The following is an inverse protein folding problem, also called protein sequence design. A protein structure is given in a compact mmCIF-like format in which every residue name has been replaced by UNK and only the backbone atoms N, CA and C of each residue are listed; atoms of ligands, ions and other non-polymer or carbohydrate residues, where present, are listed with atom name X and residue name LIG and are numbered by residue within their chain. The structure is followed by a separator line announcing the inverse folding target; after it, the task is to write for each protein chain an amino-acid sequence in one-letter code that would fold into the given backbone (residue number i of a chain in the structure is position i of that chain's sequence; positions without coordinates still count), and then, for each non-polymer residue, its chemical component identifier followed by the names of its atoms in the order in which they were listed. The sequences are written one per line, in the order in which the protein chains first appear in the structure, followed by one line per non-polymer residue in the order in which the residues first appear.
data_IF_128572304282
#
_entry.id   IF_128572304282
#
_cell.length_a   1.000
_cell.length_b   1.000
_cell.length_c   1.000
_cell.angle_alpha   90.00
_cell.angle_beta   90.00
_cell.angle_gamma   90.00
#
_symmetry.space_group_name_H-M   'P 1'
#
loop_
_entity.id
_entity.type
_entity.pdbx_description
1 polymer ?
#
# COMPACT_ATOMS: atom_id res chain seq x y z
N UNK A 1 -0.52 3.91 24.35
CA UNK A 1 -0.79 3.89 23.16
C UNK A 1 0.00 2.25 22.72
N UNK A 2 1.22 2.13 23.02
CA UNK A 2 1.53 0.71 22.35
C UNK A 2 1.08 -0.51 23.11
N UNK A 3 0.29 -0.04 24.66
CA UNK A 3 -0.14 -1.30 25.23
C UNK A 3 -1.73 -1.94 24.77
N UNK A 4 -2.10 -0.65 24.56
CA UNK A 4 -3.67 -0.62 23.89
C UNK A 4 -3.90 -1.35 22.61
N UNK A 5 -2.55 -1.28 21.90
CA UNK A 5 -2.76 -1.26 20.97
C UNK A 5 -2.13 -3.11 20.35
N UNK A 6 -1.70 -4.00 21.43
CA UNK A 6 -0.72 -5.31 22.03
C UNK A 6 -1.77 -5.47 22.78
N UNK A 7 -2.79 -5.26 24.13
CA UNK A 7 -3.90 -5.57 24.32
C UNK A 7 -5.12 -5.89 23.51
N UNK A 8 -5.26 -5.07 22.42
CA UNK A 8 -6.73 -5.02 20.82
C UNK A 8 -5.85 -6.50 20.15
N UNK A 9 -4.51 -7.09 20.63
CA UNK A 9 -4.08 -8.14 19.84
C UNK A 9 -3.04 -7.82 18.71
N UNK A 10 -3.19 -6.54 18.44
CA UNK A 10 -1.90 -6.56 17.28
C UNK A 10 -0.69 -6.35 17.27
N UNK A 11 -0.24 -6.80 16.45
CA UNK A 11 1.51 -6.50 16.19
C UNK A 11 1.80 -4.85 16.18
N UNK A 12 2.78 -4.42 16.71
CA UNK A 12 3.13 -3.36 17.04
C UNK A 12 4.51 -2.97 16.17
N UNK A 13 4.74 -1.97 14.79
CA UNK A 13 5.94 -1.49 15.09
C UNK A 13 5.82 -0.13 15.33
N UNK A 14 7.04 -0.04 15.98
CA UNK A 14 7.77 1.03 16.79
C UNK A 14 9.13 1.51 15.54
N UNK A 15 9.31 2.95 15.53
CA UNK A 15 10.08 3.09 14.91
C UNK A 15 10.99 4.94 15.30
N UNK A 16 12.16 5.00 14.96
CA UNK A 16 12.37 6.49 14.93
C UNK A 16 11.95 7.05 13.24
N UNK A 17 11.11 8.23 13.29
CA UNK A 17 10.68 8.50 12.10
C UNK A 17 11.26 9.44 11.30
N UNK A 18 10.80 10.66 11.53
CA UNK A 18 11.44 12.05 10.90
C UNK A 18 13.21 12.35 11.27
N UNK A 19 13.33 11.81 12.41
CA UNK A 19 14.30 11.65 12.86
C UNK A 19 15.40 11.52 12.04
N UNK A 20 15.40 10.70 10.57
CA UNK A 20 15.88 10.30 9.46
C UNK A 20 16.52 11.82 8.72
N UNK A 21 15.36 12.25 8.90
CA UNK A 21 16.10 13.56 7.75
C UNK A 21 15.97 14.71 8.85
N UNK A 22 15.30 15.14 10.24
CA UNK A 22 15.48 15.90 11.00
C UNK A 22 17.27 16.09 12.05
N UNK A 23 17.68 15.26 12.13
CA UNK A 23 19.52 14.52 12.69
C UNK A 23 19.96 13.90 12.30
N UNK A 24 19.19 12.58 11.71
CA UNK A 24 20.19 11.59 11.31
C UNK A 24 20.91 11.73 9.64
N UNK A 25 20.40 12.29 8.96
CA UNK A 25 20.70 12.93 7.34
C UNK A 25 22.15 13.41 7.74
N UNK A 26 22.70 14.44 8.98
CA UNK A 26 23.95 14.66 9.23
C UNK A 26 25.02 14.30 9.37
N UNK A 27 24.81 12.48 9.40
CA UNK A 27 26.05 11.32 9.72
C UNK A 27 27.15 11.27 9.26
N UNK A 28 27.03 11.84 7.86
CA UNK A 28 28.01 12.00 6.98
C UNK A 28 28.95 12.99 7.24
N UNK A 29 28.64 14.28 7.56
CA UNK A 29 29.48 15.29 8.72
C UNK A 29 29.73 15.62 9.72
N UNK A 30 28.43 14.77 10.68
CA UNK A 30 28.88 14.94 12.18
C UNK A 30 28.45 13.41 12.58
N UNK A 31 29.06 12.84 12.46
CA UNK A 31 29.28 11.14 12.45
C UNK A 31 28.68 10.46 13.76
N UNK A 32 29.82 11.42 14.70
CA UNK A 32 29.78 10.98 16.31
C UNK A 32 28.69 11.26 17.18
N UNK A 33 28.40 12.12 16.95
CA UNK A 33 27.20 13.42 17.26
C UNK A 33 25.92 12.48 16.57
N UNK A 34 25.80 12.45 15.76
CA UNK A 34 24.32 11.27 14.94
C UNK A 34 24.40 10.10 16.19
N UNK A 35 25.63 9.42 15.77
CA UNK A 35 25.58 7.79 16.16
C UNK A 35 25.32 8.30 17.52
N UNK A 36 26.22 8.98 18.76
CA UNK A 36 25.83 8.69 20.05
C UNK A 36 24.53 9.28 19.98
N UNK A 37 23.52 10.27 19.24
CA UNK A 37 22.29 10.69 20.05
C UNK A 37 21.38 9.52 19.44
N UNK A 38 21.45 8.42 18.20
CA UNK A 38 20.84 7.45 17.75
C UNK A 38 21.15 6.03 19.14
N UNK A 39 22.28 6.11 18.91
CA UNK A 39 22.52 5.02 20.32
C UNK A 39 21.84 5.15 21.67
N UNK A 40 21.92 6.79 22.12
CA UNK A 40 21.22 6.87 23.25
C UNK A 40 19.41 6.35 22.89
N UNK A 41 18.73 7.20 22.10
CA UNK A 41 17.72 6.93 21.50
C UNK A 41 17.13 5.43 21.76
N UNK A 42 18.14 4.54 21.42
CA UNK A 42 17.62 3.55 20.98
C UNK A 42 17.90 2.39 22.65
N UNK A 43 19.09 3.00 23.07
CA UNK A 43 19.33 2.52 24.41
C UNK A 43 18.18 2.74 25.31
N UNK A 44 17.39 3.95 24.73
CA UNK A 44 16.08 4.10 26.05
C UNK A 44 15.01 3.48 25.58
N UNK A 45 15.01 3.18 24.42
CA UNK A 45 13.58 2.49 23.83
C UNK A 45 13.51 1.14 24.10
N UNK A 46 14.84 0.11 24.33
CA UNK A 46 14.98 -0.60 24.18
C UNK A 46 14.75 -0.74 25.60
N UNK A 47 15.08 -0.10 26.74
CA UNK A 47 15.09 -0.20 28.03
C UNK A 47 14.07 -0.08 28.48
N UNK A 48 13.18 1.06 28.20
CA UNK A 48 11.63 0.60 28.38
C UNK A 48 10.32 0.23 28.40
N UNK A 49 10.67 -0.81 27.05
CA UNK A 49 9.87 -1.78 26.00
C UNK A 49 10.85 -3.49 25.92
N UNK A 50 11.79 -3.13 27.07
CA UNK A 50 12.89 -4.61 27.62
C UNK A 50 11.50 -5.92 27.36
N UNK A 51 10.43 -5.76 28.12
CA UNK A 51 9.61 -7.25 28.55
C UNK A 51 8.57 -6.97 27.71
N UNK A 52 7.95 -5.89 26.71
CA UNK A 52 6.99 -5.71 25.90
C UNK A 52 6.89 -7.55 25.56
N UNK A 53 5.62 -7.33 24.66
CA UNK A 53 5.29 -8.95 23.98
C UNK A 53 6.24 -8.71 22.66
N UNK A 54 6.15 -10.01 22.55
CA UNK A 54 7.19 -10.47 20.87
C UNK A 54 6.40 -10.12 20.16
N UNK A 55 5.22 -9.33 20.11
CA UNK A 55 4.12 -8.62 19.05
C UNK A 55 4.57 -7.25 18.87
N UNK A 56 5.01 -6.62 19.79
CA UNK A 56 6.19 -5.21 19.18
C UNK A 56 7.16 -5.53 18.92
N UNK A 57 7.47 -5.17 17.64
CA UNK A 57 8.52 -4.81 16.50
C UNK A 57 9.36 -3.51 16.62
N UNK A 58 10.53 -3.42 16.53
CA UNK A 58 11.49 -2.30 16.12
C UNK A 58 11.93 -2.03 14.95
N UNK A 59 11.46 -1.10 14.60
CA UNK A 59 12.53 -0.34 12.85
C UNK A 59 13.29 0.39 13.22
N UNK A 60 14.19 0.00 12.66
CA UNK A 60 15.96 0.86 13.42
C UNK A 60 15.60 2.30 12.97
N UNK A 61 15.45 2.86 12.04
CA UNK A 61 14.84 4.16 11.31
C UNK A 61 14.09 4.33 9.78
N UNK A 62 13.20 4.84 9.91
CA UNK A 62 12.17 5.43 8.92
C UNK A 62 12.84 5.95 8.03
N UNK A 63 12.46 5.84 6.29
CA UNK A 63 13.62 6.62 5.22
C UNK A 63 14.86 6.87 5.81
N UNK A 64 16.14 6.52 6.18
CA UNK A 64 16.97 6.83 6.33
C UNK A 64 17.77 7.55 4.93
N UNK A 65 18.86 8.38 4.97
CA UNK A 65 18.96 9.23 4.13
C UNK A 65 20.42 10.03 4.70
N UNK A 66 21.39 9.97 3.55
CA UNK A 66 22.42 10.95 3.89
C UNK A 66 23.18 12.16 2.77
N UNK A 67 21.98 12.63 2.51
CA UNK A 67 22.32 13.58 1.06
C UNK A 67 24.12 14.20 0.51
N UNK A 68 24.88 14.13 1.83
CA UNK A 68 26.08 15.08 2.02
C UNK A 68 26.80 13.41 1.62
N UNK A 69 26.64 11.96 1.21
CA UNK A 69 27.43 11.67 1.18
C UNK A 69 27.40 11.10 -0.61
N UNK A 70 28.03 10.13 -1.12
CA UNK A 70 28.03 9.37 -2.21
C UNK A 70 27.04 7.81 -1.81
N UNK A 71 26.80 7.17 -2.78
CA UNK A 71 26.40 6.00 -2.66
C UNK A 71 26.99 4.90 -1.86
N UNK A 72 28.31 5.08 -1.74
CA UNK A 72 29.24 4.08 -1.03
C UNK A 72 28.83 4.28 0.25
N UNK A 73 29.08 5.50 0.63
CA UNK A 73 29.26 5.67 2.02
C UNK A 73 28.04 5.73 2.34
N UNK A 74 27.07 6.12 1.55
CA UNK A 74 25.31 5.95 2.39
C UNK A 74 25.12 4.74 2.69
N UNK A 75 25.70 3.50 1.76
CA UNK A 75 25.48 2.08 2.30
C UNK A 75 26.11 1.90 3.52
N UNK A 76 27.58 2.60 3.90
CA UNK A 76 28.30 2.09 4.95
C UNK A 76 27.81 2.48 6.25
N UNK A 77 26.65 4.16 6.26
CA UNK A 77 26.37 4.80 7.57
C UNK A 77 25.12 3.81 8.11
N UNK A 78 24.27 3.15 7.01
CA UNK A 78 23.07 2.75 7.14
C UNK A 78 23.28 1.67 7.81
N UNK A 79 24.51 0.67 7.30
CA UNK A 79 24.81 -0.67 7.53
C UNK A 79 25.64 -0.24 9.29
N UNK A 80 25.85 0.55 9.46
CA UNK A 80 26.68 1.22 10.61
C UNK A 80 25.03 1.38 11.78
N UNK A 81 24.11 2.05 11.18
CA UNK A 81 23.23 2.62 12.04
C UNK A 81 22.42 1.12 12.49
N UNK A 82 22.38 0.41 11.47
CA UNK A 82 21.55 -1.11 11.65
C UNK A 82 22.07 -2.10 12.58
N UNK A 83 23.58 -1.92 12.64
CA UNK A 83 24.32 -2.65 13.24
C UNK A 83 24.34 -2.70 14.83
N UNK A 84 24.25 -1.08 15.26
CA UNK A 84 24.04 -0.33 16.03
C UNK A 84 23.01 -0.63 17.11
N UNK A 85 21.97 -0.72 16.29
CA UNK A 85 20.55 -0.87 16.76
C UNK A 85 20.21 -2.14 17.40
N UNK A 86 20.66 -3.29 16.42
CA UNK A 86 20.57 -4.44 16.35
C UNK A 86 21.36 -4.82 17.73
N UNK A 87 22.76 -4.23 17.80
CA UNK A 87 23.67 -4.82 19.29
C UNK A 87 22.98 -3.97 20.93
N UNK A 88 22.66 -2.64 20.58
CA UNK A 88 21.48 -2.39 21.52
C UNK A 88 20.77 -3.16 22.07
N UNK A 89 19.82 -3.45 20.72
CA UNK A 89 18.71 -4.00 21.45
C UNK A 89 18.55 -5.59 21.82
N UNK A 90 19.74 -6.50 21.33
CA UNK A 90 20.52 -7.83 21.64
C UNK A 90 20.41 -7.41 22.84
N UNK A 91 21.58 -6.87 23.54
CA UNK A 91 22.50 -6.11 24.52
C UNK A 91 21.20 -6.11 25.48
N UNK A 92 20.15 -5.81 25.60
CA UNK A 92 19.33 -4.92 26.64
C UNK A 92 18.97 -5.88 27.66
N UNK A 93 18.62 -7.69 26.55
CA UNK A 93 18.08 -8.68 27.72
C UNK A 93 16.37 -8.47 27.52
N UNK A 94 16.12 -9.74 28.65
CA UNK A 94 14.53 -9.88 28.46
C UNK A 94 14.06 -9.94 27.28
N UNK A 95 12.86 -9.78 26.30
CA UNK A 95 12.19 -10.29 25.39
C UNK A 95 12.69 -9.83 24.64
N UNK A 96 13.56 -8.76 24.61
CA UNK A 96 14.50 -7.83 22.78
C UNK A 96 15.78 -9.30 22.48
N UNK A 97 15.75 -9.73 23.16
CA UNK A 97 16.73 -10.85 23.01
C UNK A 97 16.34 -11.62 21.44
N UNK A 98 15.11 -12.11 21.71
CA UNK A 98 14.02 -12.78 20.31
C UNK A 98 13.23 -11.77 20.22
N UNK A 99 13.23 -10.59 20.20
CA UNK A 99 11.93 -9.30 19.45
C UNK A 99 12.66 -9.05 17.92
N UNK A 100 11.65 -9.23 16.93
CA UNK A 100 11.87 -8.92 15.76
C UNK A 100 11.80 -7.78 15.80
N UNK A 101 13.25 -7.43 14.78
CA UNK A 101 13.53 -6.52 14.37
C UNK A 101 13.47 -5.97 12.71
N UNK A 102 13.18 -4.94 12.16
CA UNK A 102 13.23 -4.40 10.82
C UNK A 102 13.98 -3.81 10.88
N UNK A 103 15.06 -3.94 9.24
CA UNK A 103 15.95 -3.30 9.03
C UNK A 103 15.32 -2.05 7.54
N UNK A 104 15.56 -1.34 7.32
CA UNK A 104 15.13 -0.36 6.00
C UNK A 104 17.01 -0.78 5.08
N UNK A 105 15.66 -0.38 3.67
CA UNK A 105 16.66 -0.09 2.67
C UNK A 105 16.89 1.38 2.82
N UNK A 106 17.78 1.79 2.06
CA UNK A 106 18.17 3.68 2.49
C UNK A 106 16.60 4.32 1.74
N UNK A 107 16.32 5.42 1.89
CA UNK A 107 15.24 5.98 2.07
C UNK A 107 13.69 4.63 1.55
N UNK A 108 13.88 3.55 2.53
CA UNK A 108 13.14 2.64 2.48
C UNK A 108 12.52 2.53 0.97
N UNK A 109 13.56 2.51 -0.03
CA UNK A 109 13.36 2.42 -1.17
C UNK A 109 13.56 0.88 -1.99
N UNK A 110 12.45 0.11 -2.92
CA UNK A 110 12.64 -0.65 -3.63
C UNK A 110 13.68 -1.05 -4.92
N UNK A 111 14.91 -0.24 -4.91
CA UNK A 111 15.62 -0.81 -5.85
C UNK A 111 16.74 -1.99 -5.35
N UNK A 112 17.66 -2.49 -6.52
CA UNK A 112 17.72 -3.72 -6.18
C UNK A 112 19.37 -3.38 -5.84
N UNK A 113 19.94 -2.27 -5.90
CA UNK A 113 21.00 -2.17 -5.29
C UNK A 113 20.91 -2.03 -3.99
N UNK A 114 19.97 -1.26 -3.60
CA UNK A 114 19.97 -1.12 -1.68
C UNK A 114 19.18 -2.32 -1.57
N UNK A 115 18.16 -3.29 -2.25
CA UNK A 115 18.12 -4.21 -1.22
C UNK A 115 19.10 -5.60 -1.27
N UNK A 116 20.28 -5.11 -2.22
CA UNK A 116 21.50 -6.49 -2.17
C UNK A 116 22.26 -5.68 -0.85
N UNK A 117 22.16 -4.35 -0.41
CA UNK A 117 23.26 -3.83 0.51
C UNK A 117 21.92 -4.49 1.69
N UNK A 118 21.01 -4.51 1.89
CA UNK A 118 20.10 -4.94 3.32
C UNK A 118 20.52 -6.26 3.42
N UNK A 119 20.40 -6.89 2.45
CA UNK A 119 20.51 -8.53 2.17
C UNK A 119 22.05 -9.09 2.79
N UNK A 120 22.73 -8.33 2.23
CA UNK A 120 24.17 -8.34 3.11
C UNK A 120 24.31 -7.97 4.39
N UNK A 121 23.73 -6.64 4.79
CA UNK A 121 23.71 -6.70 6.35
C UNK A 121 22.82 -7.60 7.01
N UNK A 122 21.99 -7.65 6.61
CA UNK A 122 20.70 -8.94 7.71
C UNK A 122 21.53 -10.32 7.77
N UNK A 123 22.10 -10.80 6.41
CA UNK A 123 23.10 -12.40 6.56
C UNK A 123 24.23 -12.32 7.83
N UNK A 124 25.10 -10.53 6.94
CA UNK A 124 26.73 -10.29 8.09
C UNK A 124 25.79 -10.52 9.93
N UNK A 125 24.42 -10.42 10.36
CA UNK A 125 24.23 -10.22 11.67
C UNK A 125 23.85 -11.38 12.24
N UNK A 126 23.85 -12.66 11.30
CA UNK A 126 23.27 -13.86 12.00
C UNK A 126 22.41 -14.12 12.73
N UNK A 127 21.14 -13.64 12.41
CA UNK A 127 20.33 -13.08 13.70
C UNK A 127 18.79 -13.85 12.68
N UNK A 128 18.16 -15.30 13.44
CA UNK A 128 17.14 -15.30 12.51
C UNK A 128 15.55 -14.74 12.86
N UNK A 129 15.55 -13.43 13.81
CA UNK A 129 14.34 -12.63 13.98
C UNK A 129 14.84 -11.10 13.45
N UNK A 130 14.84 -11.15 11.83
CA UNK A 130 14.93 -10.14 11.38
C UNK A 130 13.95 -10.16 9.78
N UNK A 131 13.40 -8.62 9.64
CA UNK A 131 12.58 -8.45 8.73
C UNK A 131 13.23 -7.37 8.04
N UNK A 132 13.09 -7.49 6.32
CA UNK A 132 13.46 -6.47 5.70
C UNK A 132 12.33 -5.30 5.18
N UNK A 133 12.44 -4.05 5.90
CA UNK A 133 11.70 -3.29 5.31
C UNK A 133 11.81 -2.33 3.85
N UNK A 134 11.20 -1.76 3.23
CA UNK A 134 11.03 -0.83 2.23
C UNK A 134 9.65 -0.34 1.79
N UNK A 135 9.17 0.39 1.54
CA UNK A 135 7.99 1.34 0.92
C UNK A 135 7.51 1.24 -0.25
N UNK A 136 6.94 1.79 -0.71
CA UNK A 136 5.91 1.67 -2.49
C UNK A 136 4.45 2.66 -2.63
N UNK A 137 4.76 3.74 -3.04
CA UNK A 137 3.76 4.78 -3.26
C UNK A 137 3.15 4.80 -4.82
N UNK A 138 3.80 3.50 -5.39
CA UNK A 138 3.16 3.46 -6.96
C UNK A 138 4.10 4.32 -7.53
N UNK A 139 4.18 3.63 -9.12
CA UNK A 139 4.65 4.45 -10.29
C UNK A 139 4.60 5.70 -9.98
N UNK A 140 5.94 6.81 -9.93
CA UNK A 140 5.65 8.03 -9.43
C UNK A 140 4.43 8.89 -10.34
N UNK A 141 4.62 8.78 -11.94
CA UNK A 141 3.62 9.40 -12.86
C UNK A 141 1.96 9.37 -12.17
N UNK A 142 2.04 8.17 -11.92
CA UNK A 142 0.51 7.82 -11.66
C UNK A 142 0.19 8.08 -10.32
N UNK A 143 1.66 7.86 -9.36
CA UNK A 143 0.87 8.21 -7.85
C UNK A 143 0.58 9.34 -8.04
N UNK A 144 0.95 10.44 -8.53
CA UNK A 144 0.77 12.00 -8.03
C UNK A 144 -0.04 12.92 -9.61
N UNK A 145 -0.29 11.98 -10.12
CA UNK A 145 -1.35 12.68 -11.74
C UNK A 145 -0.37 13.06 -12.39
N UNK A 146 0.43 13.01 -13.25
CA UNK A 146 1.65 14.33 -13.22
C UNK A 146 1.56 13.77 -15.13
N UNK A 147 2.54 13.94 -15.92
CA UNK A 147 2.86 13.36 -17.49
C UNK A 147 2.03 12.98 -18.53
N UNK A 148 0.38 12.92 -17.83
CA UNK A 148 -0.60 12.47 -18.59
C UNK A 148 -1.24 11.15 -17.74
N UNK A 149 -0.30 10.55 -16.97
CA UNK A 149 -0.44 8.87 -16.65
C UNK A 149 -1.91 9.08 -15.22
N UNK A 150 -2.94 9.48 -16.10
CA UNK A 150 -4.07 9.02 -15.34
C UNK A 150 -4.63 7.71 -15.29
N UNK A 151 -4.30 6.65 -15.79
CA UNK A 151 -4.79 5.63 -15.25
C UNK A 151 -3.72 4.60 -15.04
N UNK A 152 -4.59 3.31 -14.49
CA UNK A 152 -3.76 2.24 -13.97
C UNK A 152 -3.24 1.66 -15.16
N UNK A 153 -2.72 1.96 -15.72
CA UNK A 153 -2.16 1.19 -17.32
C UNK A 153 -1.21 -0.23 -17.19
N UNK A 154 -0.78 -0.31 -18.45
CA UNK A 154 0.75 -1.20 -18.41
C UNK A 154 1.36 -1.31 -18.16
N UNK A 155 1.54 0.44 -18.16
CA UNK A 155 3.13 0.79 -17.33
C UNK A 155 3.07 0.72 -16.07
N UNK A 156 2.34 1.05 -15.17
CA UNK A 156 2.00 1.23 -13.70
C UNK A 156 1.90 -0.12 -13.06
N UNK A 157 1.55 -1.12 -14.04
CA UNK A 157 0.84 -2.58 -13.78
C UNK A 157 2.22 -3.26 -13.34
N UNK A 158 3.13 -2.89 -14.82
CA UNK A 158 4.57 -3.24 -14.74
C UNK A 158 5.75 -2.83 -13.87
N UNK A 159 5.72 -1.45 -13.32
CA UNK A 159 6.47 -1.17 -12.57
C UNK A 159 5.93 -1.76 -10.70
N UNK A 160 4.96 -2.18 -10.71
CA UNK A 160 4.12 -2.67 -9.57
C UNK A 160 4.47 -4.02 -9.65
N UNK A 161 4.34 -5.03 -10.42
CA UNK A 161 4.69 -6.57 -10.70
C UNK A 161 6.33 -6.66 -10.35
N UNK A 162 7.40 -6.01 -11.45
CA UNK A 162 8.81 -5.69 -11.13
C UNK A 162 8.98 -5.78 -9.80
N UNK A 163 8.57 -4.87 -9.50
CA UNK A 163 9.48 -4.41 -7.81
C UNK A 163 8.80 -5.29 -7.07
N UNK A 164 7.77 -6.07 -6.15
CA UNK A 164 7.30 -7.10 -6.10
C UNK A 164 8.19 -8.20 -6.60
N UNK A 165 8.59 -8.48 -7.73
CA UNK A 165 9.41 -9.79 -8.31
C UNK A 165 10.90 -9.38 -7.57
N UNK A 166 11.06 -8.61 -7.35
CA UNK A 166 12.60 -8.38 -7.15
C UNK A 166 12.26 -8.21 -5.53
N UNK A 167 11.55 -7.56 -5.18
CA UNK A 167 11.26 -7.81 -3.72
C UNK A 167 11.73 -9.11 -2.94
N UNK A 168 11.07 -10.23 -3.31
CA UNK A 168 10.13 -11.93 -3.46
C UNK A 168 12.18 -12.72 -3.85
N UNK A 169 12.12 -12.40 -5.16
CA UNK A 169 13.62 -13.02 -5.42
C UNK A 169 14.65 -12.55 -4.72
N UNK A 170 14.91 -11.29 -3.66
CA UNK A 170 16.16 -10.86 -3.22
C UNK A 170 15.80 -11.37 -1.23
N UNK A 171 14.57 -11.67 -1.10
CA UNK A 171 13.74 -11.44 0.29
C UNK A 171 13.70 -12.71 0.83
N UNK A 172 12.13 -12.54 0.34
CA UNK A 172 11.56 -13.68 0.66
C UNK A 172 11.78 -14.91 0.05
N UNK A 173 12.31 -15.35 -1.12
CA UNK A 173 12.90 -16.87 -1.69
C UNK A 173 13.88 -17.33 -0.94
N UNK A 174 14.39 -16.57 0.03
CA UNK A 174 15.66 -16.66 0.69
C UNK A 174 15.82 -16.76 2.31
N UNK A 175 14.47 -16.63 2.48
CA UNK A 175 13.46 -16.93 3.77
C UNK A 175 13.90 -15.75 4.56
N UNK A 176 14.05 -14.40 3.95
CA UNK A 176 13.71 -13.11 4.83
C UNK A 176 12.36 -12.97 4.92
N UNK A 177 11.67 -12.68 5.57
CA UNK A 177 10.09 -12.02 5.90
C UNK A 177 10.72 -10.32 5.27
N UNK A 178 9.63 -10.25 4.81
CA UNK A 178 9.65 -8.56 4.14
C UNK A 178 8.40 -7.56 4.61
N UNK A 179 8.25 -6.50 5.29
CA UNK A 179 6.95 -5.72 5.62
C UNK A 179 7.57 -4.99 4.24
N UNK A 180 6.15 -4.19 3.72
CA UNK A 180 6.16 -2.85 3.48
C UNK A 180 5.45 -1.72 3.92
N UNK A 181 6.42 -1.64 4.91
CA UNK A 181 6.14 -0.65 6.15
C UNK A 181 4.91 0.63 5.57
N UNK A 182 5.09 0.93 4.77
CA UNK A 182 4.00 1.79 3.76
C UNK A 182 4.12 1.62 2.60
N UNK A 183 2.59 2.02 2.41
CA UNK A 183 2.23 2.01 0.94
C UNK A 183 0.94 3.16 0.58
N UNK A 184 0.37 3.37 -0.63
CA UNK A 184 -0.18 4.36 -0.88
C UNK A 184 -0.04 4.87 -2.09
N UNK A 185 -0.67 6.07 -2.31
CA UNK A 185 -0.36 6.90 -3.81
C UNK A 185 -0.08 8.26 -3.20
N UNK A 186 1.17 8.42 -3.36
CA UNK A 186 1.88 10.37 -3.00
C UNK A 186 0.97 11.33 -2.99
N UNK A 187 0.30 11.30 -4.09
CA UNK A 187 -1.01 12.52 -4.52
C UNK A 187 -2.15 12.53 -3.20
N UNK A 188 -1.81 11.26 -2.71
CA UNK A 188 -3.07 11.18 -1.89
C UNK A 188 -2.58 12.07 -0.63
N UNK A 189 -1.29 12.96 -0.37
CA UNK A 189 -0.69 13.57 0.61
C UNK A 189 -1.13 14.54 0.41
N UNK A 190 -1.93 15.06 -0.73
CA UNK A 190 -2.62 16.36 -1.36
C UNK A 190 -4.03 15.86 -1.31
N UNK A 191 -4.66 15.25 -0.81
CA UNK A 191 -6.07 15.25 -0.76
C UNK A 191 -6.66 14.11 -1.59
N UNK A 192 -7.85 14.09 -1.17
CA UNK A 192 -8.70 13.10 -1.63
C UNK A 192 -8.96 13.18 -3.58
N UNK A 193 -9.01 12.70 -4.47
CA UNK A 193 -8.81 13.53 -5.91
C UNK A 193 -7.73 13.45 -6.74
N UNK A 194 -6.72 13.15 -5.99
CA UNK A 194 -5.40 13.23 -7.27
C UNK A 194 -5.38 12.34 -7.95
N UNK A 195 -5.91 11.43 -7.69
CA UNK A 195 -6.14 10.04 -8.65
C UNK A 195 -7.59 9.68 -8.86
N UNK A 196 -7.74 9.45 -9.51
CA UNK A 196 -9.39 8.95 -9.94
C UNK A 196 -9.70 7.58 -9.44
N UNK A 197 -10.78 7.77 -9.27
CA UNK A 197 -11.58 6.69 -7.93
C UNK A 197 -11.32 5.18 -8.65
N UNK A 198 -11.72 5.15 -9.60
CA UNK A 198 -11.83 3.70 -10.20
C UNK A 198 -10.05 2.87 -10.68
N UNK A 199 -9.45 4.05 -11.07
CA UNK A 199 -8.20 3.72 -11.36
C UNK A 199 -7.58 3.63 -9.63
N UNK A 200 -7.51 3.99 -8.81
CA UNK A 200 -6.91 3.61 -7.85
C UNK A 200 -7.62 2.41 -6.83
N UNK A 201 -9.05 2.05 -7.32
CA UNK A 201 -9.13 0.68 -6.94
C UNK A 201 -8.68 -0.15 -8.06
N UNK A 202 -8.20 -0.08 -9.11
CA UNK A 202 -7.96 -1.03 -9.90
C UNK A 202 -6.26 -1.15 -8.96
N UNK A 203 -5.82 -0.36 -8.58
CA UNK A 203 -4.55 0.06 -8.36
C UNK A 203 -4.20 -0.70 -6.81
N UNK A 204 -4.94 -0.59 -6.06
CA UNK A 204 -5.35 -1.85 -4.58
C UNK A 204 -5.75 -2.92 -4.91
N UNK A 205 -6.49 -3.15 -5.55
CA UNK A 205 -7.20 -4.40 -6.20
C UNK A 205 -5.37 -5.15 -6.44
N UNK A 206 -4.95 -4.86 -7.69
CA UNK A 206 -3.49 -5.43 -7.70
C UNK A 206 -2.68 -5.68 -7.20
N UNK A 207 -2.06 -4.08 -6.16
CA UNK A 207 -1.44 -3.98 -4.99
C UNK A 207 -1.48 -5.25 -3.97
N UNK A 208 -2.34 -5.12 -3.37
CA UNK A 208 -2.51 -6.04 -2.33
C UNK A 208 -2.66 -8.02 -2.92
N UNK A 209 -3.33 -8.00 -4.48
CA UNK A 209 -3.28 -9.36 -4.82
C UNK A 209 -1.47 -9.64 -4.96
N UNK A 210 -0.67 -8.87 -5.56
CA UNK A 210 0.69 -8.85 -5.85
C UNK A 210 1.46 -9.42 -4.59
N UNK A 211 0.83 -8.42 -3.64
CA UNK A 211 1.64 -8.29 -2.21
C UNK A 211 1.58 -9.72 -1.33
N UNK A 212 0.08 -10.38 -1.45
CA UNK A 212 -0.29 -11.88 -0.95
C UNK A 212 0.34 -12.81 -2.00
N UNK A 213 0.44 -12.85 -3.22
CA UNK A 213 1.31 -13.55 -3.65
C UNK A 213 2.60 -13.97 -3.99
N UNK A 214 3.82 -12.51 -3.29
CA UNK A 214 4.61 -12.89 -2.99
C UNK A 214 4.86 -12.77 -1.40
N UNK A 215 4.00 -13.03 -0.38
CA UNK A 215 4.15 -13.35 0.85
C UNK A 215 4.85 -12.34 1.64
N UNK A 216 4.54 -11.05 0.67
CA UNK A 216 4.92 -9.04 1.91
C UNK A 216 3.57 -9.10 2.41
N UNK A 217 4.17 -8.72 3.72
CA UNK A 217 3.23 -7.97 4.76
C UNK A 217 3.13 -6.92 4.45
N UNK A 218 2.14 -6.14 4.42
CA UNK A 218 1.82 -4.47 4.15
C UNK A 218 1.09 -3.41 5.27
N UNK A 219 1.47 -2.51 5.29
CA UNK A 219 1.19 -1.62 6.45
C UNK A 219 0.53 -0.01 5.90
N UNK A 220 -0.81 -0.13 5.70
CA UNK A 220 -1.25 1.17 4.68
C UNK A 220 -1.01 2.33 5.65
N UNK A 221 -0.27 3.34 4.89
CA UNK A 221 0.16 4.68 5.61
C UNK A 221 -1.04 5.33 5.36
N UNK A 222 -2.12 5.95 6.50
CA UNK A 222 -2.83 6.74 6.94
C UNK A 222 -2.92 7.83 7.94
N UNK A 223 -2.37 9.01 7.09
CA UNK A 223 -1.99 10.43 7.90
C UNK A 223 -3.39 11.11 7.72
N UNK A 224 -4.29 9.88 8.33
CA UNK A 224 -6.02 10.98 8.03
C UNK A 224 -6.84 11.06 7.13
N UNK A 225 -5.93 10.78 5.95
CA UNK A 225 -6.72 10.56 4.43
C UNK A 225 -7.66 9.54 4.22
N UNK A 226 -7.38 8.72 4.96
CA UNK A 226 -8.06 7.06 4.53
C UNK A 226 -9.71 7.08 5.70
N UNK A 227 -8.77 7.29 7.18
CA UNK A 227 -9.97 6.97 8.10
C UNK A 227 -10.71 8.18 8.63
N UNK A 228 -11.67 8.44 9.34
CA UNK A 228 -12.08 9.51 9.66
C UNK A 228 -11.71 9.63 11.22
N UNK A 229 -10.82 9.85 12.29
CA UNK A 229 -10.94 9.43 13.49
C UNK A 229 -11.45 10.45 14.47
N UNK A 230 -11.86 11.21 14.04
CA UNK A 230 -13.24 12.18 14.84
C UNK A 230 -14.40 10.84 14.98
N UNK A 231 -14.88 10.78 13.58
CA UNK A 231 -16.07 9.79 13.17
C UNK A 231 -16.10 8.55 13.47
N UNK A 232 -14.76 7.98 13.78
CA UNK A 232 -14.45 6.69 13.61
C UNK A 232 -14.99 5.73 12.35
N UNK A 233 -14.84 6.42 11.19
CA UNK A 233 -14.62 5.62 9.69
C UNK A 233 -14.07 5.84 8.71
N UNK A 234 -14.19 4.99 7.55
CA UNK A 234 -13.50 4.93 6.51
C UNK A 234 -14.34 5.94 5.95
N UNK A 235 -13.61 6.89 5.55
CA UNK A 235 -13.91 8.00 4.64
C UNK A 235 -14.69 7.76 3.51
N UNK A 236 -13.94 6.78 2.47
CA UNK A 236 -14.49 6.10 1.26
C UNK A 236 -14.65 4.31 1.94
N UNK A 237 -15.26 4.25 2.54
CA UNK A 237 -16.10 2.87 2.71
C UNK A 237 -15.70 1.97 1.74
N UNK A 238 -15.90 2.19 0.56
CA UNK A 238 -16.14 1.26 -1.14
C UNK A 238 -14.39 0.84 -1.00
N UNK A 239 -13.77 2.03 -0.96
CA UNK A 239 -11.72 2.09 -1.35
C UNK A 239 -11.21 1.33 -0.17
N UNK A 240 -11.78 1.16 1.31
CA UNK A 240 -11.62 0.41 1.93
C UNK A 240 -12.01 -1.20 1.74
N UNK A 241 -13.28 -1.44 1.15
CA UNK A 241 -13.52 -2.66 0.95
C UNK A 241 -12.53 -3.26 0.10
N UNK A 242 -12.60 -2.31 -1.22
CA UNK A 242 -11.44 -3.05 -2.21
C UNK A 242 -9.68 -3.70 -1.66
N UNK A 243 -9.54 -2.56 -0.94
CA UNK A 243 -7.97 -2.90 0.21
C UNK A 243 -8.31 -4.17 0.95
N UNK A 244 -9.26 -4.24 1.83
CA UNK A 244 -10.09 -5.33 3.02
C UNK A 244 -9.75 -6.64 1.99
N UNK A 245 -10.37 -6.84 0.91
CA UNK A 245 -10.96 -7.71 -0.15
C UNK A 245 -9.81 -8.09 -0.58
N UNK A 246 -8.46 -7.63 -0.67
CA UNK A 246 -7.13 -7.47 -1.38
C UNK A 246 -6.49 -8.44 0.25
N UNK A 247 -6.87 -8.36 0.96
CA UNK A 247 -6.63 -9.39 2.09
C UNK A 247 -6.61 -11.06 1.75
N UNK A 248 -8.18 -11.68 0.90
CA UNK A 248 -7.54 -12.97 0.81
C UNK A 248 -8.39 -13.04 -0.81
N UNK A 249 -8.83 -12.39 -1.14
CA UNK A 249 -9.35 -12.95 -2.89
C UNK A 249 -8.82 -11.56 -3.67
N UNK A 250 -9.36 -11.73 -5.60
CA UNK A 250 -8.99 -10.70 -6.18
C UNK A 250 -10.41 -10.02 -6.48
N UNK A 251 -10.51 -8.94 -6.89
CA UNK A 251 -11.79 -8.52 -6.72
C UNK A 251 -11.96 -8.34 -8.56
N UNK A 252 -13.32 -8.38 -9.06
CA UNK A 252 -12.78 -8.26 -9.82
C UNK A 252 -13.23 -6.12 -10.40
N UNK A 253 -12.79 -5.91 -11.65
CA UNK A 253 -12.81 -4.30 -12.01
C UNK A 253 -13.14 -3.83 -13.35
N UNK A 254 -13.20 -2.97 -13.21
CA UNK A 254 -13.95 -2.20 -14.82
C UNK A 254 -12.88 -1.24 -16.11
N UNK A 255 -12.58 -1.16 -17.22
CA UNK A 255 -12.34 0.17 -17.60
C UNK A 255 -12.42 1.48 -16.98
N UNK A 256 -13.57 1.80 -16.10
CA UNK A 256 -13.87 2.55 -15.75
C UNK A 256 -14.74 2.31 -14.41
N UNK A 257 -15.22 2.70 -13.40
CA UNK A 257 -16.34 3.41 -12.78
C UNK A 257 -17.14 4.48 -13.08
N UNK A 258 -17.01 4.94 -14.32
CA UNK A 258 -18.08 5.99 -14.25
C UNK A 258 -18.79 5.58 -16.34
N UNK A 259 -19.99 6.40 -15.86
CA UNK A 259 -20.43 6.09 -17.14
C UNK A 259 -21.47 7.49 -17.45
N UNK A 260 -21.02 7.80 -18.57
CA UNK A 260 -21.24 9.52 -19.29
C UNK A 260 -22.17 9.30 -20.43
N UNK A 261 -23.59 10.02 -19.50
CA UNK A 261 -24.37 10.18 -20.84
C UNK A 261 -24.37 11.79 -20.87
N UNK A 262 -24.92 12.16 -22.26
CA UNK A 262 -24.94 13.59 -22.34
C UNK A 262 -26.14 13.94 -22.10
N UNK A 263 -25.75 15.30 -21.30
CA UNK A 263 -27.65 16.41 -21.38
C UNK A 263 -28.42 16.35 -22.19
N UNK A 264 -28.01 16.35 -23.52
CA UNK A 264 -28.64 16.65 -24.92
C UNK A 264 -28.67 15.49 -25.78
N UNK A 265 -29.30 14.92 -26.64
CA UNK A 265 -29.58 14.30 -27.98
C UNK A 265 -29.78 12.94 -27.25
N UNK A 266 -29.41 11.68 -27.95
CA UNK A 266 -29.95 10.63 -27.99
C UNK A 266 -28.82 9.79 -27.23
N UNK A 267 -29.50 9.28 -26.12
CA UNK A 267 -28.76 8.21 -25.43
C UNK A 267 -28.37 6.75 -26.45
N UNK A 268 -27.10 6.44 -26.15
CA UNK A 268 -26.88 5.08 -26.81
C UNK A 268 -26.12 4.25 -25.76
N UNK A 269 -26.47 2.52 -26.36
CA UNK A 269 -25.34 2.15 -25.41
C UNK A 269 -24.17 1.82 -25.27
N UNK A 270 -24.11 1.85 -23.74
CA UNK A 270 -22.28 1.98 -23.29
C UNK A 270 -22.37 0.62 -23.55
N UNK A 271 -20.90 0.65 -23.43
CA UNK A 271 -19.91 -0.79 -22.98
C UNK A 271 -18.62 -0.52 -22.19
N UNK A 272 -18.70 -1.42 -21.28
CA UNK A 272 -17.53 -1.16 -20.31
C UNK A 272 -16.68 -2.50 -20.32
N UNK A 273 -15.42 -2.76 -20.41
CA UNK A 273 -14.85 -4.15 -20.38
C UNK A 273 -14.14 -4.19 -18.69
N UNK A 274 -14.71 -5.78 -18.54
CA UNK A 274 -14.79 -6.10 -17.30
C UNK A 274 -13.23 -6.40 -17.52
N UNK A 275 -12.71 -6.35 -16.04
CA UNK A 275 -11.35 -7.09 -15.85
C UNK A 275 -11.88 -8.27 -14.49
N UNK A 276 -12.75 -9.23 -15.10
CA UNK A 276 -12.87 -10.36 -14.08
C UNK A 276 -11.64 -11.15 -13.04
N UNK A 277 -10.23 -10.75 -13.09
CA UNK A 277 -10.03 -11.31 -11.85
C UNK A 277 -10.13 -12.58 -11.71
N UNK A 278 -10.52 -14.00 -12.68
CA UNK A 278 -10.72 -14.87 -12.40
C UNK A 278 -12.34 -14.73 -11.99
N UNK A 279 -13.03 -14.26 -11.03
CA UNK A 279 -14.16 -14.28 -10.94
C UNK A 279 -15.72 -14.19 -11.60
N UNK A 280 -16.16 -14.51 -11.72
CA UNK A 280 -17.71 -14.57 -12.53
C UNK A 280 -18.86 -13.43 -12.54
N UNK A 281 -18.97 -12.84 -12.59
CA UNK A 281 -20.31 -12.05 -13.21
C UNK A 281 -21.22 -12.85 -12.81
N UNK A 282 -22.49 -12.52 -11.90
CA UNK A 282 -23.49 -12.56 -11.16
C UNK A 282 -24.27 -11.53 -11.61
N UNK A 283 -24.46 -10.35 -11.20
CA UNK A 283 -25.90 -9.56 -11.68
C UNK A 283 -25.48 -8.23 -11.76
N UNK A 284 -25.91 -7.21 -12.12
CA UNK A 284 -26.19 -5.80 -12.14
C UNK A 284 -27.28 -5.57 -11.44
N UNK A 285 -27.14 -4.37 -10.70
CA UNK A 285 -28.02 -3.94 -9.75
C UNK A 285 -28.17 -2.59 -9.56
N UNK A 286 -29.26 -1.62 -8.96
CA UNK A 286 -29.40 -0.19 -9.15
C UNK A 286 -30.29 -0.68 -7.58
N UNK A 287 -29.11 -0.19 -6.41
CA UNK A 287 -29.83 -0.23 -5.08
C UNK A 287 -30.21 -1.88 -4.90
N UNK A 288 -31.75 -2.22 -4.73
CA UNK A 288 -31.64 -3.44 -4.25
C UNK A 288 -32.22 -4.62 -5.36
N UNK A 289 -32.72 -3.52 -6.44
CA UNK A 289 -33.24 -4.00 -7.54
C UNK A 289 -32.28 -4.74 -8.60
N UNK A 290 -32.41 -5.95 -8.98
CA UNK A 290 -31.46 -6.24 -10.12
C UNK A 290 -32.05 -6.28 -11.60
N UNK A 291 -30.74 -5.67 -12.53
CA UNK A 291 -31.61 -5.59 -13.76
C UNK A 291 -31.45 -6.56 -14.55
N UNK A 292 -32.37 -6.48 -15.70
CA UNK A 292 -32.73 -7.62 -16.45
C UNK A 292 -31.62 -7.87 -17.71
N UNK A 293 -31.18 -9.00 -18.19
CA UNK A 293 -30.47 -9.39 -18.60
C UNK A 293 -30.91 -9.75 -19.87
N UNK A 294 -30.57 -8.69 -21.02
CA UNK A 294 -31.04 -8.39 -22.27
C UNK A 294 -31.77 -7.16 -22.28
N UNK A 295 -32.27 -6.93 -22.01
CA UNK A 295 -33.15 -5.77 -21.54
C UNK A 295 -32.42 -4.19 -21.03
N UNK A 296 -31.88 -4.44 -19.63
CA UNK A 296 -31.02 -3.48 -19.16
C UNK A 296 -29.68 -3.61 -19.59
N UNK A 297 -29.12 -4.64 -19.53
CA UNK A 297 -27.59 -4.60 -19.78
C UNK A 297 -27.48 -6.47 -20.70
N UNK A 298 -26.21 -6.16 -21.37
CA UNK A 298 -26.13 -7.74 -21.68
C UNK A 298 -24.49 -7.74 -21.62
N UNK A 299 -24.20 -8.81 -21.43
CA UNK A 299 -23.29 -9.42 -21.10
C UNK A 299 -22.15 -10.34 -22.00
N UNK A 300 -21.19 -9.94 -23.23
CA UNK A 300 -20.38 -10.82 -24.02
C UNK A 300 -19.25 -11.01 -23.63
N UNK A 301 -18.95 -11.84 -23.02
CA UNK A 301 -17.40 -12.32 -22.68
C UNK A 301 -17.54 -11.73 -21.44
N UNK A 302 -16.25 -10.78 -21.59
CA UNK A 302 -16.02 -9.65 -20.27
C UNK A 302 -16.50 -8.25 -20.96
N UNK A 303 -17.29 -7.83 -21.67
CA UNK A 303 -18.28 -6.57 -22.69
C UNK A 303 -19.16 -6.61 -21.92
N UNK A 304 -19.57 -5.72 -20.87
CA UNK A 304 -20.64 -5.50 -19.85
C UNK A 304 -21.23 -4.36 -20.65
N UNK A 305 -22.51 -4.46 -21.73
CA UNK A 305 -23.40 -3.26 -22.37
C UNK A 305 -24.35 -3.21 -21.47
N UNK A 306 -24.22 -2.08 -21.41
CA UNK A 306 -25.83 -1.11 -20.70
C UNK A 306 -26.48 -0.62 -21.64
N UNK A 307 -27.66 -1.05 -21.71
CA UNK A 307 -28.55 -0.60 -22.82
C UNK A 307 -29.38 0.67 -23.10
N UNK A 308 -29.21 1.18 -24.16
CA UNK A 308 -29.75 2.92 -24.22
C UNK A 308 -31.09 3.22 -23.51
N UNK A 309 -32.23 2.28 -23.57
CA UNK A 309 -33.00 2.35 -22.71
C UNK A 309 -32.85 2.22 -20.98
N UNK A 310 -32.34 1.58 -20.63
CA UNK A 310 -32.04 1.42 -19.00
C UNK A 310 -31.18 2.43 -18.76
N UNK A 311 -29.86 3.33 -19.40
CA UNK A 311 -29.24 4.54 -19.20
C UNK A 311 -30.52 5.22 -19.43
N UNK A 312 -31.42 5.63 -20.13
CA UNK A 312 -32.27 6.85 -19.68
C UNK A 312 -33.42 6.75 -18.87
N UNK A 313 -33.66 5.29 -18.61
CA UNK A 313 -34.61 5.26 -17.21
C UNK A 313 -33.79 5.56 -16.39
N UNK A 314 -32.30 5.65 -15.75
CA UNK A 314 -31.64 5.35 -14.68
C UNK A 314 -31.09 7.22 -14.68
N UNK A 315 -30.88 7.38 -15.75
CA UNK A 315 -30.28 9.03 -15.45
C UNK A 315 -31.71 9.92 -15.38
N UNK A 316 -32.79 9.70 -15.53
CA UNK A 316 -33.59 10.90 -15.38
C UNK A 316 -33.75 12.08 -16.29
N UNK A 317 -34.11 13.05 -15.55
CA UNK A 317 -33.60 14.61 -16.38
C UNK A 317 -32.26 14.88 -17.10
N UNK A 318 -31.30 13.82 -16.08
CA UNK A 318 -30.14 13.61 -16.91
C UNK A 318 -29.50 15.31 -15.97
N UNK A 319 -29.64 15.74 -14.71
CA UNK A 319 -29.32 16.78 -14.07
C UNK A 319 -27.71 16.27 -14.03
N UNK A 320 -26.72 17.40 -14.06
CA UNK A 320 -25.52 17.40 -14.20
C UNK A 320 -24.99 16.76 -12.44
N UNK A 321 -23.50 15.71 -12.47
CA UNK A 321 -23.90 14.73 -11.37
C UNK A 321 -23.97 13.60 -11.47
N UNK A 322 -23.71 12.65 -10.84
CA UNK A 322 -24.41 11.23 -10.60
C UNK A 322 -25.82 11.22 -10.13
N UNK A 323 -26.33 10.26 -11.06
CA UNK A 323 -27.80 10.04 -11.25
C UNK A 323 -28.40 8.67 -11.11
N UNK A 324 -27.35 7.81 -10.82
CA UNK A 324 -27.76 6.90 -10.34
C UNK A 324 -25.81 5.44 -10.64
N UNK A 325 -26.55 4.94 -9.01
CA UNK A 325 -25.01 4.20 -8.89
C UNK A 325 -25.70 2.71 -9.22
N UNK A 326 -24.68 2.23 -10.30
CA UNK A 326 -24.96 0.38 -10.61
C UNK A 326 -23.83 -0.32 -10.10
N UNK A 327 -24.47 -1.56 -9.44
CA UNK A 327 -23.58 -2.42 -8.78
C UNK A 327 -23.36 -3.64 -9.33
N UNK A 328 -22.24 -4.02 -9.87
CA UNK A 328 -22.38 -5.30 -10.61
C UNK A 328 -21.42 -6.06 -9.51
N UNK A 329 -22.27 -7.45 -9.56
CA UNK A 329 -21.76 -8.15 -8.40
C UNK A 329 -21.25 -9.87 -8.91
N UNK A 330 -20.23 -10.51 -8.73
CA UNK A 330 -19.47 -11.21 -8.99
C UNK A 330 -19.57 -12.55 -7.68
N UNK A 331 -18.71 -13.61 -8.44
CA UNK A 331 -18.58 -15.16 -7.34
C UNK A 331 -17.43 -14.84 -6.27
N UNK A 332 -17.01 -13.90 -5.76
CA UNK A 332 -15.86 -13.35 -5.13
C UNK A 332 -15.43 -12.26 -5.04
N UNK A 333 -14.98 -11.54 -4.15
CA UNK A 333 -14.09 -10.11 -3.98
C UNK A 333 -15.39 -8.89 -3.76
N UNK A 334 -14.95 -7.59 -3.86
CA UNK A 334 -15.87 -6.65 -3.44
C UNK A 334 -16.89 -6.76 -4.78
N UNK A 335 -18.51 -6.38 -4.29
CA UNK A 335 -19.44 -6.07 -5.67
C UNK A 335 -18.34 -4.41 -6.60
N UNK A 336 -18.38 -5.03 -7.76
CA UNK A 336 -17.82 -3.68 -8.35
C UNK A 336 -19.16 -2.36 -8.50
N UNK A 337 -18.73 -0.97 -7.82
CA UNK A 337 -19.58 0.11 -8.33
C UNK A 337 -19.32 0.46 -9.38
N UNK A 338 -19.87 0.86 -10.69
CA UNK A 338 -20.08 2.54 -11.41
C UNK A 338 -21.03 3.14 -10.64
N UNK A 339 -20.67 4.11 -10.71
CA UNK A 339 -21.01 5.89 -10.84
C UNK A 339 -21.99 6.22 -11.69
#
# INVERSE_FOLDING_TARGET
MVDQALDSGFYVILDIHHDSWQWADSMSTDHDKVLTRFNATWTQIATSFRNESAKLVFESINEPRFESADNTRKAELLNELNRSFHSIVRKSGGNNTKRLLMLPTEVCTPDQRLMNNLATTIKSLHDPRLIATVHYYGYFPFSVNVAGTTRFDTTVQKDLSQTFKRIHDTFVAKNIPVVIGEYGLLGYDHGPGAVERGEMQKYFEAFGHTARTNKVTTVLWDNGAFFDRDKLRWKDAGMYGQIKSSWSTRSATASTDNVFVPKTGRVKDRTLTLNLNGATFKALKHGTAKLVNRKDYTLAGNRLTLKAAALTRLVGNRAHGVNATLQAEFSRGVPGGSR
#
